data_IF_073962345168
#
_entry.id   IF_073962345168
#
_cell.length_a   1.000
_cell.length_b   1.000
_cell.length_c   1.000
_cell.angle_alpha   90.00
_cell.angle_beta   90.00
_cell.angle_gamma   90.00
#
_symmetry.space_group_name_H-M   'P 1'
#
loop_
_entity.id
_entity.type
_entity.pdbx_description
1 polymer ?
#
# COMPACT_ATOMS: atom_id res chain seq x y z
N UNK A 1 3.86 24.12 2.16
CA UNK A 1 3.96 22.46 2.94
C UNK A 1 4.68 21.76 1.67
N UNK A 2 5.91 20.88 2.78
CA UNK A 2 6.63 20.50 2.17
C UNK A 2 6.33 18.99 1.62
N UNK A 3 6.32 18.14 0.86
CA UNK A 3 6.01 17.18 0.31
C UNK A 3 6.47 16.09 1.39
N UNK A 4 6.14 14.80 1.99
CA UNK A 4 6.11 14.13 2.86
C UNK A 4 6.76 12.77 1.68
N UNK A 5 7.78 12.06 1.16
CA UNK A 5 8.13 10.89 0.75
C UNK A 5 8.25 9.70 1.80
N UNK A 6 7.37 8.67 1.34
CA UNK A 6 7.81 7.55 1.90
C UNK A 6 7.84 6.15 0.89
N UNK A 7 9.08 5.50 1.18
CA UNK A 7 9.62 4.63 0.60
C UNK A 7 9.31 3.68 0.83
N UNK A 8 9.16 2.37 0.03
CA UNK A 8 8.85 0.99 0.37
C UNK A 8 9.62 -0.16 -0.44
N UNK A 9 10.04 -0.74 0.30
CA UNK A 9 10.84 -2.05 -0.63
C UNK A 9 10.10 -3.28 -0.28
N UNK A 10 9.59 -3.81 -1.72
CA UNK A 10 8.54 -4.80 -1.57
C UNK A 10 9.27 -6.29 -1.78
N UNK A 11 9.33 -7.18 -1.17
CA UNK A 11 9.83 -8.35 -0.99
C UNK A 11 8.69 -9.66 -1.30
N UNK A 12 8.88 -10.59 -1.86
CA UNK A 12 7.97 -11.98 -2.32
C UNK A 12 8.82 -12.39 -3.48
N UNK A 13 7.53 -13.64 -3.72
CA UNK A 13 6.51 -14.17 -2.93
C UNK A 13 6.78 -15.16 -1.79
N UNK A 14 6.23 -15.05 -0.95
CA UNK A 14 5.49 -15.72 0.37
C UNK A 14 4.53 -16.42 0.25
N UNK A 15 4.15 -17.78 0.65
CA UNK A 15 3.24 -18.45 1.27
C UNK A 15 2.65 -18.68 2.51
N UNK A 16 1.43 -18.69 3.09
CA UNK A 16 1.01 -18.51 4.02
C UNK A 16 1.81 -19.81 4.95
N UNK A 17 2.35 -20.98 4.12
CA UNK A 17 3.61 -21.60 5.09
C UNK A 17 4.97 -21.32 5.44
N UNK A 18 5.46 -20.09 4.67
CA UNK A 18 6.52 -19.64 4.69
C UNK A 18 6.47 -18.12 6.01
N UNK A 19 5.47 -17.77 6.64
CA UNK A 19 4.80 -17.09 7.26
C UNK A 19 6.27 -16.82 8.65
N UNK A 20 6.57 -18.15 9.26
CA UNK A 20 7.69 -18.30 10.15
C UNK A 20 8.53 -17.14 9.55
N UNK A 21 9.46 -17.19 8.24
CA UNK A 21 10.24 -16.04 8.00
C UNK A 21 10.18 -15.01 8.16
N UNK A 22 9.23 -14.30 8.77
CA UNK A 22 8.78 -13.06 8.57
C UNK A 22 8.62 -12.81 9.83
N UNK A 23 9.52 -13.14 11.07
CA UNK A 23 9.26 -12.89 12.33
C UNK A 23 10.26 -12.15 12.72
N UNK A 24 10.89 -11.71 11.88
CA UNK A 24 12.44 -10.90 12.65
C UNK A 24 11.92 -9.56 13.37
N UNK A 25 12.12 -9.31 14.36
CA UNK A 25 11.27 -8.46 15.37
C UNK A 25 12.41 -7.07 15.29
N UNK A 26 13.19 -7.08 14.17
CA UNK A 26 14.03 -5.85 13.91
C UNK A 26 13.67 -5.07 12.43
N UNK A 27 12.77 -5.68 11.49
CA UNK A 27 12.76 -5.48 10.09
C UNK A 27 11.34 -5.84 9.59
N UNK A 28 10.88 -6.90 10.29
CA UNK A 28 10.08 -7.68 9.54
C UNK A 28 8.45 -6.66 9.95
N UNK A 29 8.17 -5.55 9.86
CA UNK A 29 7.05 -4.71 9.77
C UNK A 29 6.63 -3.92 8.70
N UNK A 30 5.75 -3.47 8.26
CA UNK A 30 5.38 -2.54 7.66
C UNK A 30 3.99 -2.60 6.91
N UNK A 31 3.65 -2.80 5.47
CA UNK A 31 2.73 -3.03 4.57
C UNK A 31 2.90 -4.39 3.87
N UNK A 32 1.94 -4.73 3.62
CA UNK A 32 1.77 -6.74 2.75
C UNK A 32 0.43 -6.50 1.92
N UNK A 33 0.43 -6.82 0.66
CA UNK A 33 0.11 -7.29 -0.40
C UNK A 33 -0.52 -8.86 0.04
N UNK A 34 -1.74 -8.92 -0.53
CA UNK A 34 -2.17 -10.11 -0.63
C UNK A 34 -3.01 -10.68 -2.32
N UNK A 35 -2.23 -11.76 -2.58
CA UNK A 35 -3.10 -11.64 -4.46
C UNK A 35 -3.45 -13.62 -4.68
N UNK A 36 -4.59 -13.43 -4.98
CA UNK A 36 -5.07 -14.34 -4.91
C UNK A 36 -5.97 -14.94 -6.32
N UNK A 37 -7.04 -15.57 -6.84
CA UNK A 37 -7.77 -15.47 -7.34
C UNK A 37 -9.41 -14.99 -7.01
N UNK A 38 -9.92 -14.47 -7.64
CA UNK A 38 -10.98 -13.88 -7.76
C UNK A 38 -12.13 -14.16 -8.71
N UNK A 39 -13.36 -14.46 -8.42
CA UNK A 39 -14.61 -14.90 -9.68
C UNK A 39 -14.69 -13.92 -10.56
N UNK A 40 -14.65 -13.01 -10.52
CA UNK A 40 -14.93 -12.32 -11.20
C UNK A 40 -13.59 -11.17 -12.00
N UNK A 41 -12.49 -11.45 -11.89
CA UNK A 41 -11.10 -10.50 -12.08
C UNK A 41 -10.12 -11.58 -12.65
N UNK A 42 -10.42 -13.11 -12.59
CA UNK A 42 -9.46 -14.19 -12.99
C UNK A 42 -8.52 -14.03 -11.71
N UNK A 43 -7.26 -15.01 -11.83
CA UNK A 43 -5.83 -15.44 -10.81
C UNK A 43 -4.97 -14.15 -10.96
N UNK A 44 -4.71 -14.44 -9.71
CA UNK A 44 -3.17 -13.30 -9.58
C UNK A 44 -3.95 -12.14 -9.65
N UNK A 45 -5.06 -11.54 -8.88
CA UNK A 45 -5.36 -10.73 -8.42
C UNK A 45 -5.24 -9.80 -7.39
N UNK A 46 -4.60 -8.28 -7.18
CA UNK A 46 -4.41 -7.82 -5.46
C UNK A 46 -5.83 -7.74 -4.55
N UNK A 47 -5.82 -8.59 -3.79
CA UNK A 47 -7.28 -9.02 -3.16
C UNK A 47 -7.00 -8.01 -1.98
N UNK A 48 -6.15 -8.03 -1.63
CA UNK A 48 -6.26 -7.05 -0.02
C UNK A 48 -4.72 -6.23 0.22
N UNK A 49 -4.71 -4.77 0.68
CA UNK A 49 -3.34 -4.32 1.31
C UNK A 49 -3.70 -4.04 2.67
N UNK A 50 -2.81 -4.19 3.18
CA UNK A 50 -2.55 -4.26 4.96
C UNK A 50 -1.45 -3.57 5.60
N UNK A 51 -1.41 -3.64 6.96
CA UNK A 51 -0.43 -3.16 7.24
C UNK A 51 0.03 -3.61 9.05
N UNK A 52 0.60 -4.04 9.01
CA UNK A 52 1.31 -5.12 10.57
C UNK A 52 1.15 -4.02 12.25
N UNK A 53 1.17 -2.76 11.99
CA UNK A 53 0.71 -1.96 12.88
C UNK A 53 2.38 -2.64 14.08
N UNK A 54 2.05 -2.74 15.32
CA UNK A 54 3.29 -3.27 15.98
C UNK A 54 3.46 -4.80 15.90
N UNK A 55 2.80 -5.27 15.03
CA UNK A 55 3.21 -7.69 15.11
C UNK A 55 4.33 -7.10 13.90
N UNK A 56 5.20 -8.38 13.98
CA UNK A 56 5.74 -8.57 12.88
C UNK A 56 4.62 -9.36 11.66
N UNK A 57 5.17 -9.22 10.72
CA UNK A 57 4.70 -10.08 9.21
C UNK A 57 3.70 -10.83 9.57
N UNK A 58 4.99 -11.92 9.82
CA UNK A 58 4.71 -13.29 10.49
C UNK A 58 3.24 -13.75 11.48
N UNK A 59 3.60 -12.59 12.50
CA UNK A 59 2.43 -12.85 13.63
C UNK A 59 1.23 -11.87 12.67
N UNK A 60 1.42 -10.88 11.73
CA UNK A 60 0.16 -10.50 11.72
C UNK A 60 -0.53 -11.09 10.74
N UNK A 61 0.04 -12.27 9.83
CA UNK A 61 -0.68 -13.41 9.07
C UNK A 61 -1.20 -13.74 9.21
N UNK A 62 -0.67 -14.62 10.48
CA UNK A 62 -1.40 -15.87 11.07
C UNK A 62 -2.39 -15.39 11.63
N UNK A 63 -2.77 -14.42 12.58
CA UNK A 63 -3.84 -13.95 12.79
C UNK A 63 -4.91 -13.61 11.83
N UNK A 64 -4.77 -13.22 10.37
CA UNK A 64 -5.82 -12.88 9.57
C UNK A 64 -5.78 -14.52 9.03
N UNK A 65 -5.04 -15.69 8.81
CA UNK A 65 -4.85 -17.09 8.25
C UNK A 65 -6.19 -17.59 7.84
N UNK A 66 -6.93 -17.51 9.07
CA UNK A 66 -8.47 -18.45 9.23
C UNK A 66 -9.20 -17.58 8.41
N UNK A 67 -8.71 -16.02 8.29
CA UNK A 67 -9.76 -15.61 7.02
C UNK A 67 -9.71 -15.56 5.61
N UNK A 68 -8.45 -16.03 5.30
CA UNK A 68 -7.88 -16.43 4.24
C UNK A 68 -8.26 -17.73 3.92
N UNK A 69 -7.89 -18.54 4.39
CA UNK A 69 -8.43 -19.99 4.08
C UNK A 69 -9.65 -20.73 3.85
N UNK A 70 -10.84 -19.75 4.68
CA UNK A 70 -11.92 -19.95 4.60
C UNK A 70 -13.08 -20.00 3.15
N UNK A 71 -12.26 -19.32 2.18
CA UNK A 71 -12.54 -19.10 1.25
C UNK A 71 -11.65 -19.91 -0.12
N UNK A 72 -12.38 -21.48 -0.53
CA UNK A 72 -11.45 -21.97 -1.82
C UNK A 72 -11.17 -21.65 -2.98
N UNK A 73 -12.29 -20.76 -3.18
CA UNK A 73 -12.38 -19.81 -4.66
C UNK A 73 -10.99 -18.51 -4.83
N UNK A 74 -10.34 -18.32 -3.64
CA UNK A 74 -9.58 -17.21 -3.41
C UNK A 74 -7.81 -17.98 -3.86
N UNK A 75 -7.84 -19.03 -3.69
CA UNK A 75 -6.56 -19.54 -3.90
C UNK A 75 -5.97 -20.12 -5.29
N UNK A 76 -4.78 -20.22 -5.33
CA UNK A 76 -3.75 -19.84 -4.09
C UNK A 76 -3.47 -18.57 -3.74
N UNK A 77 -3.23 -18.35 -2.64
CA UNK A 77 -2.49 -17.03 -2.24
C UNK A 77 -1.11 -16.86 -2.33
N UNK A 78 -0.85 -15.73 -2.32
CA UNK A 78 0.20 -15.12 -2.96
C UNK A 78 0.50 -13.60 -1.82
N UNK A 79 1.55 -13.26 -1.26
CA UNK A 79 2.19 -12.77 -0.21
C UNK A 79 3.12 -11.87 -0.43
N UNK A 80 2.74 -10.70 -0.63
CA UNK A 80 4.33 -9.81 -0.82
C UNK A 80 4.10 -9.15 0.08
N UNK A 81 5.44 -8.16 0.90
CA UNK A 81 5.76 -7.99 2.07
C UNK A 81 6.71 -6.63 2.31
N UNK A 82 5.80 -5.14 2.18
CA UNK A 82 6.54 -3.96 1.70
C UNK A 82 7.10 -3.39 3.08
N UNK A 83 8.58 -3.13 3.20
CA UNK A 83 9.28 -2.36 4.43
C UNK A 83 9.22 -1.29 4.22
N UNK A 84 8.96 -0.47 4.89
CA UNK A 84 9.14 1.02 4.47
C UNK A 84 11.07 1.51 5.11
N UNK A 85 11.20 2.14 4.38
CA UNK A 85 12.99 2.29 3.99
C UNK A 85 13.57 3.60 4.24
N UNK A 86 14.25 4.12 5.28
CA UNK A 86 15.28 5.43 5.04
C UNK A 86 16.53 5.22 5.25
N UNK A 87 17.34 6.42 5.56
CA UNK A 87 18.19 6.69 5.96
C UNK A 87 18.95 6.16 7.64
N UNK A 88 17.75 5.85 8.36
CA UNK A 88 17.50 5.95 9.57
C UNK A 88 16.20 5.72 10.29
N UNK A 89 15.88 4.57 10.67
CA UNK A 89 14.64 4.00 11.01
C UNK A 89 13.80 5.18 11.76
N UNK A 90 13.08 6.19 11.70
CA UNK A 90 12.06 7.07 12.63
C UNK A 90 11.77 6.34 14.48
N UNK A 91 11.53 7.79 14.69
CA UNK A 91 10.49 7.33 15.94
C UNK A 91 9.40 6.29 16.00
N UNK A 92 8.44 5.46 16.58
CA UNK A 92 7.85 4.84 16.24
C UNK A 92 6.54 5.29 15.77
N UNK A 93 5.87 6.86 16.72
CA UNK A 93 5.03 7.68 16.15
C UNK A 93 5.09 8.28 14.52
N UNK A 94 6.32 8.49 14.28
CA UNK A 94 6.51 9.00 12.66
C UNK A 94 6.63 7.73 11.67
N UNK A 95 7.36 6.07 12.28
CA UNK A 95 7.23 5.13 11.80
C UNK A 95 5.28 4.89 11.50
N UNK A 96 4.61 4.53 12.38
CA UNK A 96 3.05 4.33 12.33
C UNK A 96 2.75 5.49 11.79
N UNK A 97 2.86 6.75 11.93
CA UNK A 97 2.47 7.78 10.91
C UNK A 97 2.75 7.68 9.05
N UNK A 98 3.66 6.97 9.23
CA UNK A 98 4.30 6.73 7.52
C UNK A 98 3.95 5.25 6.96
N UNK A 99 3.26 4.38 7.69
CA UNK A 99 2.55 3.72 7.36
C UNK A 99 0.92 3.81 7.58
N UNK A 100 0.45 4.50 8.00
CA UNK A 100 -0.43 4.71 7.99
C UNK A 100 -1.27 5.40 6.96
N UNK A 101 -0.23 6.64 6.85
CA UNK A 101 -0.38 7.16 5.13
C UNK A 101 -0.18 6.73 3.36
N UNK A 102 1.19 5.95 3.99
CA UNK A 102 1.24 5.00 2.84
C UNK A 102 -0.31 3.98 2.45
N UNK A 103 -0.41 3.10 3.39
CA UNK A 103 -1.77 2.22 3.01
C UNK A 103 -2.69 2.70 2.57
N UNK A 104 -3.24 4.13 3.50
CA UNK A 104 -4.66 4.61 2.74
C UNK A 104 -3.97 5.30 1.79
N UNK A 105 -3.16 5.91 1.05
CA UNK A 105 -2.86 6.60 -0.34
C UNK A 105 -3.44 4.87 -1.27
N UNK A 106 -2.25 4.03 -0.94
CA UNK A 106 -2.29 3.04 -1.72
C UNK A 106 -3.47 2.32 -2.33
N UNK A 107 -4.30 2.30 -1.13
CA UNK A 107 -5.80 1.58 -0.86
C UNK A 107 -6.42 2.43 -1.81
N UNK A 108 -6.17 3.35 -1.78
CA UNK A 108 -7.23 4.37 -2.17
C UNK A 108 -6.84 4.75 -3.81
N UNK A 109 -5.46 4.59 -4.24
CA UNK A 109 -5.02 4.64 -5.54
C UNK A 109 -5.16 3.53 -6.40
N UNK A 110 -5.33 2.32 -5.65
CA UNK A 110 -5.88 0.91 -6.31
C UNK A 110 -6.63 -0.11 -6.49
N UNK A 111 -7.67 0.58 -4.89
CA UNK A 111 -8.86 0.08 -4.56
C UNK A 111 -9.08 -1.49 -5.08
N UNK A 112 -8.15 -2.24 -3.78
CA UNK A 112 -7.91 -3.52 -3.84
C UNK A 112 -9.54 -4.14 -3.44
N UNK A 113 -9.59 -5.18 -3.71
CA UNK A 113 -10.93 -6.22 -3.82
C UNK A 113 -11.76 -6.30 -2.35
N UNK A 114 -10.71 -6.06 -1.26
CA UNK A 114 -11.42 -6.52 -0.01
C UNK A 114 -10.67 -4.86 0.74
N UNK A 115 -10.08 -3.88 0.28
CA UNK A 115 -10.34 -2.91 0.70
C UNK A 115 -11.55 -1.65 0.87
N UNK A 116 -12.62 -2.61 -0.04
CA UNK A 116 -13.60 -1.63 -0.51
C UNK A 116 -14.23 -0.78 0.72
N UNK A 117 -14.51 -0.93 1.75
CA UNK A 117 -15.14 -0.12 2.81
C UNK A 117 -13.83 0.64 3.14
N UNK A 118 -12.31 1.17 3.13
CA UNK A 118 -11.52 2.13 3.52
C UNK A 118 -11.54 3.23 1.42
N UNK A 119 -11.76 2.48 0.91
CA UNK A 119 -11.81 2.96 -0.36
C UNK A 119 -13.45 4.19 -0.17
N UNK A 120 -14.25 3.58 0.51
CA UNK A 120 -15.38 4.01 0.30
C UNK A 120 -15.77 5.30 1.79
N UNK A 121 -14.56 5.51 2.40
CA UNK A 121 -14.28 6.83 3.20
C UNK A 121 -13.21 7.61 2.04
N UNK A 122 -13.88 8.83 2.48
CA UNK A 122 -13.10 10.28 2.05
C UNK A 122 -11.69 10.32 2.05
N UNK A 123 -11.06 10.06 0.66
CA UNK A 123 -9.62 10.56 1.89
C UNK A 123 -9.53 11.87 3.12
N UNK A 124 -8.57 11.48 3.66
CA UNK A 124 -8.30 12.93 4.42
C UNK A 124 -7.30 14.24 4.05
N UNK A 125 -7.16 15.21 4.37
CA UNK A 125 -6.37 16.30 3.54
C UNK A 125 -5.01 16.42 4.24
N UNK A 126 -4.35 15.08 5.07
CA UNK A 126 -2.99 15.13 5.35
C UNK A 126 -2.59 13.97 4.24
N UNK A 127 -3.33 13.52 3.20
CA UNK A 127 -2.73 12.78 2.33
C UNK A 127 -2.27 13.61 0.80
N UNK A 128 -3.02 15.02 1.03
CA UNK A 128 -2.63 15.62 -0.15
C UNK A 128 -1.57 15.85 -0.39
N UNK A 129 -0.25 15.63 0.43
CA UNK A 129 1.39 15.79 0.28
C UNK A 129 2.06 15.04 0.35
N UNK A 130 1.13 13.82 0.54
CA UNK A 130 2.12 12.65 0.37
C UNK A 130 2.51 11.77 -1.07
N UNK A 131 3.71 11.62 -0.71
CA UNK A 131 4.24 10.75 -1.87
C UNK A 131 4.85 9.33 -1.49
N UNK A 132 4.07 8.00 -2.24
CA UNK A 132 5.09 6.97 -1.75
C UNK A 132 5.33 6.57 -3.45
N UNK A 133 6.66 5.76 -3.01
CA UNK A 133 7.63 5.57 -4.01
C UNK A 133 7.64 3.50 -3.79
N UNK A 134 7.49 2.84 -4.55
CA UNK A 134 7.72 1.69 -4.16
C UNK A 134 8.87 0.76 -5.54
N UNK A 135 9.33 0.57 -4.57
CA UNK A 135 10.78 -0.53 -5.06
C UNK A 135 10.68 -1.74 -5.21
N UNK A 136 11.19 -2.48 -5.79
CA UNK A 136 11.83 -4.12 -5.63
C UNK A 136 9.91 -4.85 -6.21
N UNK A 137 9.60 -6.05 -5.59
CA UNK A 137 8.38 -6.68 -6.16
C UNK A 137 6.85 -6.11 -5.75
N UNK A 138 6.67 -4.95 -6.46
CA UNK A 138 5.57 -4.06 -5.72
C UNK A 138 4.34 -4.77 -6.77
N UNK A 139 4.10 -5.45 -8.01
CA UNK A 139 3.47 -6.24 -8.73
C UNK A 139 2.50 -4.71 -9.46
N UNK A 140 1.03 -4.98 -9.09
CA UNK A 140 0.19 -3.94 -9.57
C UNK A 140 0.33 -2.49 -8.87
N UNK A 141 1.09 -2.20 -8.15
CA UNK A 141 0.63 -1.17 -7.18
C UNK A 141 2.06 0.43 -8.57
N UNK A 142 1.28 1.19 -8.29
CA UNK A 142 1.91 2.12 -9.12
C UNK A 142 3.29 2.08 -8.59
N UNK A 143 4.49 1.89 -9.59
CA UNK A 143 5.91 2.82 -8.66
C UNK A 143 5.61 3.60 -7.85
N UNK A 144 5.12 4.51 -8.30
CA UNK A 144 5.13 6.19 -7.32
C UNK A 144 3.43 6.89 -7.71
N UNK A 145 3.38 6.69 -6.37
CA UNK A 145 1.77 7.22 -6.04
C UNK A 145 1.70 8.54 -5.16
N UNK A 146 1.11 9.20 -5.86
CA UNK A 146 1.01 10.92 -4.84
C UNK A 146 -0.18 11.29 -4.58
N UNK A 147 -0.44 11.82 -3.30
CA UNK A 147 -1.86 12.00 -2.99
C UNK A 147 -2.46 13.46 -3.80
N UNK A 148 -1.47 14.35 -4.29
CA UNK A 148 -1.96 15.56 -5.57
C UNK A 148 -2.09 14.66 -6.48
N UNK A 149 -2.37 13.88 -7.15
CA UNK A 149 -2.60 13.20 -8.52
C UNK A 149 -3.74 12.10 -8.65
N UNK A 150 -3.60 10.80 -7.29
CA UNK A 150 -4.46 10.11 -7.11
C UNK A 150 -5.80 10.41 -6.44
N UNK A 151 -5.78 11.43 -5.39
CA UNK A 151 -6.82 12.13 -4.66
C UNK A 151 -8.09 12.46 -5.82
N UNK A 152 -9.08 12.14 -5.66
CA UNK A 152 -10.46 12.83 -6.38
C UNK A 152 -10.82 13.78 -5.51
N UNK A 153 -10.68 14.21 -4.41
CA UNK A 153 -11.24 15.27 -3.68
C UNK A 153 -10.56 16.21 -3.90
N UNK A 154 -9.22 16.23 -4.49
CA UNK A 154 -8.38 17.50 -4.95
C UNK A 154 -8.69 17.45 -6.91
N UNK A 155 -8.85 19.09 -6.57
CA UNK A 155 -8.95 18.89 -8.41
C UNK A 155 -7.77 18.43 -9.27
N UNK A 156 -7.79 17.40 -9.89
CA UNK A 156 -6.50 17.04 -10.57
C UNK A 156 -5.80 18.19 -11.10
N UNK A 157 -6.32 19.12 -11.38
CA UNK A 157 -5.73 20.37 -12.24
C UNK A 157 -6.03 22.14 -11.29
N UNK A 158 -5.05 22.07 -10.56
CA UNK A 158 -5.35 23.57 -10.06
C UNK A 158 -5.34 24.22 -11.43
N UNK A 159 -5.88 25.46 -11.28
CA UNK A 159 -6.54 26.51 -12.24
C UNK A 159 -4.95 26.57 -12.95
N UNK A 160 -5.24 26.10 -14.38
CA UNK A 160 -3.92 26.09 -14.84
C UNK A 160 -3.60 26.36 -16.42
N UNK A 161 -3.11 27.14 -17.10
CA UNK A 161 -3.10 27.85 -18.47
C UNK A 161 -2.20 26.54 -18.75
N UNK A 162 -2.35 25.95 -20.34
CA UNK A 162 -1.15 25.19 -20.83
C UNK A 162 -0.59 26.07 -21.07
N UNK A 163 1.30 25.50 -20.86
CA UNK A 163 2.18 26.11 -21.31
C UNK A 163 2.05 26.51 -22.91
N UNK A 164 2.02 27.96 -23.44
CA UNK A 164 1.97 28.57 -24.68
C UNK A 164 3.72 28.81 -25.35
N UNK A 165 3.59 28.85 -26.40
CA UNK A 165 4.58 29.71 -26.83
C UNK A 165 4.35 31.23 -26.31
N UNK A 166 5.61 31.29 -25.36
CA UNK A 166 5.64 33.11 -24.71
C UNK A 166 4.92 33.74 -25.42
N UNK A 167 3.90 34.21 -24.78
CA UNK A 167 3.00 35.28 -25.25
C UNK A 167 1.62 35.26 -25.67
N UNK A 168 0.88 34.21 -25.58
CA UNK A 168 -0.41 33.98 -26.34
C UNK A 168 -1.17 33.21 -24.84
N UNK A 169 -2.11 34.60 -24.10
CA UNK A 169 -3.24 33.90 -23.21
C UNK A 169 -4.57 33.46 -23.93
#
# INVERSE_FOLDING_TARGET
>A
MTTKNIYIDWDGPYTLDELEELDDPRIDYGLYQVYGSHPLYGDEVLLYLGATGERTFGARLAEEQSYWEVEEDFQPLVIYVGRLMGVVTPTNGVWEEEMDLALRLLVYAHAPVFNAREVAALPDDDLRNVHVVNWGEFLDLAPEVSGRRYLYKFPDTPEYSYYGKQGEH
#
